data_IF_995286638672
#
_entry.id   IF_995286638672
#
_cell.length_a   1.000
_cell.length_b   1.000
_cell.length_c   1.000
_cell.angle_alpha   90.00
_cell.angle_beta   90.00
_cell.angle_gamma   90.00
#
_symmetry.space_group_name_H-M   'P 1'
#
loop_
_entity.id
_entity.type
_entity.pdbx_description
1 polymer ?
#
# COMPACT_ATOMS: atom_id res chain seq x y z
N UNK A 1 -0.67 18.01 21.87
CA UNK A 1 -0.78 17.32 22.92
C UNK A 1 -1.10 16.27 22.81
N UNK A 2 -0.71 15.30 23.39
CA UNK A 2 -1.15 13.96 23.27
C UNK A 2 -2.44 13.35 24.05
N UNK A 3 -3.51 12.30 23.43
CA UNK A 3 -4.44 12.17 23.69
C UNK A 3 -4.86 11.40 24.37
N UNK A 4 -6.19 11.81 25.39
CA UNK A 4 -6.02 10.55 26.23
C UNK A 4 -6.43 9.28 26.17
N UNK A 5 -6.87 9.43 25.05
CA UNK A 5 -7.33 7.76 24.66
C UNK A 5 -5.95 7.50 24.06
N UNK A 6 -4.94 8.12 23.44
CA UNK A 6 -3.65 7.39 22.76
C UNK A 6 -2.66 6.91 24.29
N UNK A 7 -3.21 7.69 25.20
CA UNK A 7 -1.74 7.96 26.04
C UNK A 7 -2.53 6.94 27.25
N UNK A 8 -3.80 6.69 27.55
CA UNK A 8 -4.21 5.24 27.97
C UNK A 8 -3.95 3.84 27.18
N UNK A 9 -3.97 3.54 25.94
CA UNK A 9 -3.24 2.88 24.97
C UNK A 9 -1.87 2.20 25.55
N UNK A 10 -1.04 3.67 25.37
CA UNK A 10 0.40 3.41 25.97
C UNK A 10 0.68 3.33 26.95
N UNK A 11 -0.03 3.17 28.25
CA UNK A 11 -0.24 2.40 29.49
C UNK A 11 -0.31 1.59 29.51
N UNK A 12 -1.45 0.92 29.12
CA UNK A 12 -1.86 -0.32 28.90
C UNK A 12 -1.08 -1.31 28.14
N UNK A 13 -0.50 -0.74 26.99
CA UNK A 13 1.12 -1.66 26.34
C UNK A 13 1.53 -2.81 26.59
N UNK A 14 2.48 -2.90 28.03
CA UNK A 14 2.69 -3.96 28.73
C UNK A 14 1.62 -5.09 29.25
N UNK A 15 0.50 -4.65 29.72
CA UNK A 15 -0.35 -5.90 29.64
C UNK A 15 -0.58 -6.38 28.05
N UNK A 16 -1.15 -5.25 27.10
CA UNK A 16 -1.56 -6.41 26.10
C UNK A 16 -0.31 -7.43 25.74
N UNK A 17 1.33 -6.92 25.81
CA UNK A 17 2.63 -7.66 25.46
C UNK A 17 2.53 -9.14 26.40
N UNK A 18 2.15 -8.72 27.48
CA UNK A 18 2.25 -9.73 28.44
C UNK A 18 1.10 -11.03 28.17
N UNK A 19 -0.31 -10.58 27.68
CA UNK A 19 -1.01 -11.33 27.41
C UNK A 19 -0.81 -12.02 26.09
N UNK A 20 -0.75 -11.02 24.84
CA UNK A 20 -0.06 -11.81 23.53
C UNK A 20 0.76 -13.20 24.17
N UNK A 21 2.04 -13.07 24.86
CA UNK A 21 2.80 -14.31 25.13
C UNK A 21 2.01 -15.41 25.35
N UNK A 22 1.52 -14.96 26.66
CA UNK A 22 0.61 -15.89 27.60
C UNK A 22 -0.41 -16.80 26.92
N UNK A 23 -0.86 -16.25 25.83
CA UNK A 23 -1.24 -16.96 24.62
C UNK A 23 -1.01 -17.69 23.85
N UNK A 24 0.11 -17.40 23.22
CA UNK A 24 0.96 -17.66 22.38
C UNK A 24 1.55 -19.20 22.84
N UNK A 25 1.59 -19.58 24.00
CA UNK A 25 2.27 -20.31 25.15
C UNK A 25 1.19 -21.60 25.55
N UNK A 26 0.13 -20.82 25.37
CA UNK A 26 -1.06 -21.89 26.02
C UNK A 26 -2.10 -21.89 25.05
N UNK A 27 -3.09 -21.02 24.44
CA UNK A 27 -4.26 -21.58 23.63
C UNK A 27 -4.22 -21.11 22.59
N UNK A 28 -3.27 -20.70 22.02
CA UNK A 28 -2.51 -20.11 20.64
C UNK A 28 -3.35 -18.31 20.66
N UNK A 29 -2.31 -17.28 20.25
CA UNK A 29 -3.38 -16.15 19.78
C UNK A 29 -4.38 -16.51 18.65
N UNK A 30 -4.96 -15.72 18.41
CA UNK A 30 -5.76 -15.29 17.21
C UNK A 30 -4.81 -15.46 15.89
N UNK A 31 -3.70 -14.91 15.56
CA UNK A 31 -3.24 -14.98 14.70
C UNK A 31 -2.59 -16.66 14.20
N UNK A 32 -2.02 -17.34 15.47
CA UNK A 32 -1.21 -18.79 15.26
C UNK A 32 -2.95 -19.39 14.48
N UNK A 33 -3.86 -19.03 15.06
CA UNK A 33 -5.04 -20.12 15.01
C UNK A 33 -5.46 -20.03 13.41
N UNK A 34 -5.40 -18.45 13.06
CA UNK A 34 -5.68 -18.41 11.62
C UNK A 34 -4.98 -18.85 10.33
N UNK A 35 -3.63 -18.13 10.55
CA UNK A 35 -2.76 -18.34 9.93
C UNK A 35 -1.41 -18.45 10.13
N UNK A 36 -0.83 -19.33 9.25
CA UNK A 36 0.45 -20.34 9.39
C UNK A 36 1.62 -19.88 9.56
N UNK A 37 1.28 -18.05 8.64
CA UNK A 37 2.38 -17.13 8.77
C UNK A 37 2.53 -17.10 10.46
N UNK A 38 1.75 -17.11 11.26
CA UNK A 38 2.35 -16.86 12.91
C UNK A 38 2.58 -17.97 13.59
N UNK A 39 2.31 -19.05 13.17
CA UNK A 39 2.08 -20.48 14.02
C UNK A 39 4.05 -20.78 14.58
N UNK A 40 4.94 -20.48 13.87
CA UNK A 40 6.27 -19.99 14.73
C UNK A 40 7.29 -19.15 15.13
N UNK A 41 6.00 -18.40 15.11
CA UNK A 41 6.37 -16.76 15.56
C UNK A 41 5.94 -15.70 16.88
N UNK A 42 6.62 -15.93 17.78
CA UNK A 42 6.12 -15.42 19.15
C UNK A 42 6.29 -13.65 18.68
N UNK A 43 7.21 -13.46 18.03
CA UNK A 43 7.68 -11.80 17.99
C UNK A 43 6.36 -11.05 16.75
N UNK A 44 5.91 -12.18 15.42
CA UNK A 44 5.14 -11.42 14.76
C UNK A 44 3.34 -11.75 15.82
N UNK A 45 3.49 -11.92 16.37
CA UNK A 45 2.29 -12.64 17.45
C UNK A 45 2.32 -11.11 18.38
N UNK A 46 2.87 -11.02 19.20
CA UNK A 46 3.60 -9.98 19.65
C UNK A 46 3.62 -8.46 19.32
N UNK A 47 4.03 -8.56 18.24
CA UNK A 47 4.13 -7.33 17.19
C UNK A 47 2.97 -6.89 16.69
N UNK A 48 1.80 -7.84 16.11
CA UNK A 48 1.01 -7.39 15.97
C UNK A 48 -0.34 -7.36 16.70
N UNK A 49 -0.34 -8.42 17.51
CA UNK A 49 -0.95 -7.48 19.01
C UNK A 49 -0.42 -6.20 19.73
N UNK A 50 0.58 -5.56 19.88
CA UNK A 50 0.87 -4.15 19.93
C UNK A 50 0.66 -3.38 19.07
N UNK A 51 0.37 -3.55 17.77
CA UNK A 51 -0.30 -2.60 16.50
C UNK A 51 -1.18 -2.80 16.41
N UNK A 52 -2.44 -4.13 16.50
CA UNK A 52 -3.99 -3.58 16.82
C UNK A 52 -4.12 -3.11 18.05
N UNK A 53 -3.72 -3.11 19.35
CA UNK A 53 -3.94 -2.38 20.40
C UNK A 53 -3.75 -1.14 20.74
N UNK A 54 -3.05 -0.25 19.60
CA UNK A 54 -2.28 1.07 19.43
C UNK A 54 -3.87 1.58 18.13
N UNK A 55 -3.76 0.94 16.87
CA UNK A 55 -4.75 0.72 16.02
C UNK A 55 -5.77 1.63 16.24
N UNK A 56 -6.42 2.28 15.66
CA UNK A 56 -7.85 3.66 16.01
C UNK A 56 -8.04 4.03 17.02
N UNK A 57 -6.57 4.24 17.68
CA UNK A 57 -6.96 4.67 19.44
C UNK A 57 -6.33 6.22 18.88
N UNK A 58 -5.06 7.13 18.39
CA UNK A 58 -4.67 8.07 17.78
C UNK A 58 -5.64 8.92 17.32
N UNK A 59 -5.05 10.52 17.50
CA UNK A 59 -5.63 11.30 16.68
C UNK A 59 -4.37 11.71 15.28
N UNK A 60 -4.89 12.73 14.29
CA UNK A 60 -4.09 13.03 14.00
C UNK A 60 -2.95 13.74 14.28
N UNK A 61 -2.79 14.71 15.80
CA UNK A 61 -2.01 15.26 16.26
C UNK A 61 -1.19 13.75 16.96
N UNK A 62 -1.30 13.64 17.46
CA UNK A 62 -0.70 12.31 17.98
C UNK A 62 0.33 11.55 17.00
N UNK A 63 -0.54 11.26 15.92
CA UNK A 63 0.56 10.64 14.68
C UNK A 63 1.78 11.68 14.46
N UNK A 64 1.36 12.88 14.22
CA UNK A 64 2.10 14.12 13.79
C UNK A 64 3.24 14.10 14.68
N UNK A 65 3.35 13.97 16.28
CA UNK A 65 3.50 14.30 17.35
C UNK A 65 4.57 12.82 17.93
N UNK A 66 4.01 11.81 17.95
CA UNK A 66 4.61 10.49 18.18
C UNK A 66 5.19 9.51 17.25
N UNK A 67 4.62 9.25 15.88
CA UNK A 67 4.61 8.18 15.59
C UNK A 67 4.98 8.95 14.00
N UNK A 68 4.71 10.03 13.65
CA UNK A 68 5.72 9.94 12.17
C UNK A 68 7.53 10.08 11.88
N UNK A 69 7.88 9.61 11.02
CA UNK A 69 9.23 9.83 10.33
C UNK A 69 9.44 9.97 9.10
N UNK A 70 9.95 11.47 8.71
CA UNK A 70 10.51 11.55 7.67
C UNK A 70 11.14 10.05 6.55
N UNK A 71 10.49 9.81 5.59
CA UNK A 71 11.37 8.65 4.52
C UNK A 71 12.73 8.70 4.26
N UNK A 72 13.13 9.84 4.73
CA UNK A 72 14.85 9.87 4.82
C UNK A 72 15.52 9.44 5.82
N UNK A 73 14.33 8.94 7.11
CA UNK A 73 14.96 8.23 8.18
C UNK A 73 15.32 6.95 7.99
N UNK A 74 14.12 6.74 7.40
CA UNK A 74 14.16 5.12 6.59
C UNK A 74 15.58 4.99 5.88
N UNK A 75 15.64 5.65 4.84
CA UNK A 75 16.80 5.83 3.73
C UNK A 75 17.98 5.45 4.85
N UNK A 76 18.65 6.44 5.54
CA UNK A 76 19.55 6.64 6.50
C UNK A 76 19.69 5.09 7.56
N UNK A 77 18.63 5.08 7.61
CA UNK A 77 18.51 3.85 8.86
C UNK A 77 18.99 2.37 7.95
N UNK A 78 18.31 2.23 6.88
CA UNK A 78 18.72 1.26 6.05
C UNK A 78 19.96 1.04 5.12
N UNK A 79 20.26 1.95 5.23
CA UNK A 79 21.39 2.32 3.89
C UNK A 79 22.78 1.72 3.62
N UNK A 80 23.29 1.09 5.03
CA UNK A 80 24.10 0.01 5.07
C UNK A 80 23.86 -1.69 5.32
N UNK A 81 22.59 -1.96 5.03
CA UNK A 81 22.01 -3.20 5.38
C UNK A 81 22.09 -4.44 4.03
N UNK A 82 22.17 -5.27 4.07
CA UNK A 82 22.03 -6.27 3.48
C UNK A 82 21.83 -5.74 2.20
N UNK A 83 19.99 -5.42 2.39
CA UNK A 83 19.25 -5.30 1.44
C UNK A 83 19.26 -4.09 0.35
N UNK A 84 20.18 -3.16 0.83
CA UNK A 84 20.26 -1.87 0.13
C UNK A 84 21.55 -1.61 0.06
N UNK A 85 22.99 -1.96 0.42
CA UNK A 85 24.29 -1.98 0.24
C UNK A 85 24.26 -2.24 -1.16
N UNK A 86 24.95 -1.15 -1.96
CA UNK A 86 25.49 -1.71 -3.44
C UNK A 86 24.27 -1.19 -4.28
N UNK A 87 23.08 -1.33 -3.97
CA UNK A 87 21.70 -1.01 -4.53
C UNK A 87 22.02 0.41 -5.48
N UNK A 88 21.44 0.85 -6.66
CA UNK A 88 21.96 1.85 -7.58
C UNK A 88 21.35 2.91 -7.50
N UNK A 89 21.69 4.19 -7.14
CA UNK A 89 20.25 5.45 -7.20
C UNK A 89 19.99 5.32 -5.61
N UNK A 90 20.14 4.22 -4.92
CA UNK A 90 19.34 4.20 -3.25
C UNK A 90 19.10 5.67 -2.59
N UNK A 91 18.09 6.11 -2.62
CA UNK A 91 17.42 7.67 -1.72
C UNK A 91 17.92 8.78 -2.91
N UNK A 92 18.22 8.52 -4.34
CA UNK A 92 18.78 9.52 -5.06
C UNK A 92 17.34 10.62 -5.08
N UNK A 93 16.70 11.46 -5.02
CA UNK A 93 15.67 11.59 -5.74
C UNK A 93 15.50 12.11 -7.21
N UNK A 94 13.81 11.52 -7.22
CA UNK A 94 13.42 11.93 -8.64
C UNK A 94 12.87 13.41 -8.50
N UNK A 95 12.08 13.66 -7.86
CA UNK A 95 11.74 15.04 -7.83
C UNK A 95 11.88 15.25 -5.98
N UNK A 96 10.91 16.64 -5.64
CA UNK A 96 11.18 16.68 -3.64
C UNK A 96 10.12 15.52 -2.81
N UNK A 97 9.49 14.71 -3.64
CA UNK A 97 8.85 14.10 -2.59
C UNK A 97 9.23 12.50 -3.00
N UNK A 98 9.89 12.00 -4.04
CA UNK A 98 10.26 10.69 -4.75
C UNK A 98 11.50 10.17 -4.56
N UNK A 99 11.95 8.97 -4.20
CA UNK A 99 13.33 8.86 -3.99
C UNK A 99 13.15 7.42 -4.42
N UNK A 100 14.54 7.10 -4.98
CA UNK A 100 14.65 5.83 -5.57
C UNK A 100 14.97 4.81 -4.04
N UNK A 101 14.62 3.60 -4.38
CA UNK A 101 14.93 2.70 -3.53
C UNK A 101 16.00 1.75 -4.30
N UNK A 102 15.64 1.59 -5.98
CA UNK A 102 16.90 1.06 -6.81
C UNK A 102 16.45 1.53 -8.54
N UNK A 103 17.22 2.23 -8.61
CA UNK A 103 17.66 2.56 -10.36
C UNK A 103 18.35 1.34 -11.10
N UNK A 104 17.77 0.84 -12.51
CA UNK A 104 18.42 0.31 -12.90
C UNK A 104 19.45 1.08 -13.49
N UNK A 105 21.16 0.60 -13.86
CA UNK A 105 21.75 1.02 -14.24
C UNK A 105 22.00 1.14 -15.81
N UNK A 106 21.74 -0.18 -16.74
CA UNK A 106 21.44 -0.13 -18.16
C UNK A 106 20.34 -1.34 -18.61
N UNK A 107 19.13 -0.42 -18.19
CA UNK A 107 18.04 -0.97 -18.39
C UNK A 107 18.01 -1.55 -20.02
N UNK A 108 18.13 -3.20 -20.17
CA UNK A 108 18.35 -3.44 -21.33
C UNK A 108 16.78 -4.45 -21.39
N UNK A 109 16.45 -4.22 -23.10
CA UNK A 109 14.95 -4.43 -23.11
C UNK A 109 14.12 -3.67 -23.86
N UNK A 110 13.41 -3.84 -24.36
CA UNK A 110 12.14 -2.97 -25.33
C UNK A 110 11.73 -1.94 -24.74
N UNK A 111 11.61 -1.89 -23.27
CA UNK A 111 11.04 -0.93 -22.79
C UNK A 111 11.58 -0.54 -20.84
N UNK A 112 11.37 0.61 -20.43
CA UNK A 112 12.09 0.80 -19.25
C UNK A 112 11.21 0.86 -18.01
N UNK A 113 11.17 -0.38 -17.53
CA UNK A 113 10.31 -0.46 -16.33
C UNK A 113 10.99 0.03 -14.73
N UNK A 114 9.55 0.41 -14.32
CA UNK A 114 9.30 0.92 -12.66
C UNK A 114 8.35 0.43 -12.04
N UNK A 115 8.56 0.50 -10.92
CA UNK A 115 7.49 0.71 -9.65
C UNK A 115 7.66 1.88 -9.02
N UNK A 116 6.66 2.62 -9.27
CA UNK A 116 6.20 3.40 -8.48
C UNK A 116 4.95 2.68 -6.94
N UNK A 117 5.97 2.59 -5.78
CA UNK A 117 4.86 2.28 -4.89
C UNK A 117 4.56 3.26 -3.92
N UNK A 118 3.34 3.48 -3.62
CA UNK A 118 2.46 4.11 -2.97
C UNK A 118 2.21 3.57 -1.94
N UNK A 119 2.47 4.09 -0.80
CA UNK A 119 2.17 3.33 0.69
C UNK A 119 0.96 3.66 1.21
N UNK A 120 0.49 2.73 2.27
CA UNK A 120 -1.11 3.04 3.30
C UNK A 120 -0.70 3.44 4.15
N UNK A 121 -1.56 3.28 5.00
CA UNK A 121 -1.57 4.23 6.28
C UNK A 121 -2.59 5.10 6.47
N UNK A 122 -3.54 5.44 5.72
CA UNK A 122 -5.07 5.40 5.87
C UNK A 122 -4.59 7.38 5.61
N UNK A 123 -4.01 7.20 4.41
CA UNK A 123 -3.27 8.91 4.31
C UNK A 123 -2.96 9.46 5.47
N UNK A 124 -2.81 9.15 6.68
CA UNK A 124 -2.53 10.03 7.79
C UNK A 124 -1.13 9.23 8.34
N UNK A 125 -0.56 8.20 8.35
CA UNK A 125 0.60 7.16 8.29
C UNK A 125 1.49 7.39 7.68
N UNK A 126 3.03 7.91 8.04
CA UNK A 126 3.77 7.68 7.44
C UNK A 126 4.13 6.27 6.82
N UNK A 127 4.92 6.18 5.74
CA UNK A 127 5.78 4.91 5.54
C UNK A 127 6.29 4.29 7.03
N UNK A 128 6.08 3.06 7.33
CA UNK A 128 6.80 1.99 7.86
C UNK A 128 7.64 1.61 7.50
N UNK A 129 8.73 0.95 8.44
CA UNK A 129 9.95 0.20 8.12
C UNK A 129 9.51 -1.08 7.62
N UNK A 130 8.73 -1.95 8.15
CA UNK A 130 7.97 -2.66 7.81
C UNK A 130 7.86 -2.98 5.83
N UNK A 131 6.70 -1.21 5.65
CA UNK A 131 6.41 -1.12 4.33
C UNK A 131 7.91 -0.67 3.48
N UNK A 132 8.67 0.05 4.07
CA UNK A 132 10.01 -0.39 2.73
C UNK A 132 11.01 -0.90 3.08
N UNK A 133 11.05 -1.58 4.38
CA UNK A 133 12.08 -3.28 3.64
C UNK A 133 10.93 -4.11 3.01
N UNK A 134 9.80 -3.94 2.71
CA UNK A 134 8.69 -5.21 2.12
C UNK A 134 8.93 -4.84 0.66
N UNK A 135 8.90 -3.75 0.09
CA UNK A 135 8.99 -3.41 -0.97
C UNK A 135 10.28 -2.91 -1.59
N UNK A 136 11.77 -2.87 -0.48
CA UNK A 136 12.56 -3.43 -1.01
C UNK A 136 13.00 -4.56 -0.88
N UNK A 137 12.90 -5.86 -0.10
CA UNK A 137 12.57 -7.22 -0.71
C UNK A 137 11.99 -7.36 -1.66
N UNK A 138 10.78 -7.35 -2.17
CA UNK A 138 9.83 -7.56 -3.44
C UNK A 138 11.11 -7.63 -4.46
N UNK A 139 11.99 -6.20 -4.30
CA UNK A 139 12.62 -6.48 -5.07
C UNK A 139 13.87 -7.55 -5.73
N UNK A 140 14.14 -8.52 -4.77
CA UNK A 140 14.58 -9.39 -4.61
C UNK A 140 14.01 -10.94 -4.92
N UNK A 141 12.62 -11.13 -4.56
CA UNK A 141 11.52 -11.35 -5.04
C UNK A 141 11.26 -11.92 -6.87
N UNK A 142 12.02 -11.08 -7.59
CA UNK A 142 12.19 -11.44 -8.66
C UNK A 142 13.42 -12.19 -9.40
N UNK A 143 13.39 -12.87 -10.10
CA UNK A 143 14.38 -13.79 -10.96
C UNK A 143 15.69 -12.69 -11.65
N UNK A 144 16.87 -12.97 -11.83
CA UNK A 144 17.76 -12.61 -12.40
C UNK A 144 16.73 -13.42 -14.06
N UNK A 145 17.23 -12.78 -15.05
CA UNK A 145 17.41 -11.27 -15.75
C UNK A 145 16.59 -10.40 -15.74
N UNK A 146 15.77 -10.33 -15.25
CA UNK A 146 14.30 -9.54 -15.18
C UNK A 146 14.79 -8.63 -14.27
N UNK A 147 15.23 -9.19 -12.63
CA UNK A 147 15.48 -7.96 -11.99
C UNK A 147 16.51 -6.86 -12.17
N UNK A 148 17.74 -7.05 -12.84
CA UNK A 148 18.57 -6.10 -13.46
C UNK A 148 17.86 -4.94 -14.16
N UNK A 149 16.71 -5.14 -14.85
CA UNK A 149 15.77 -4.01 -15.20
C UNK A 149 14.96 -3.43 -14.69
N UNK A 150 14.76 -3.80 -13.39
CA UNK A 150 13.55 -3.22 -12.35
C UNK A 150 14.42 -1.95 -11.26
N UNK A 151 13.79 -0.78 -11.42
CA UNK A 151 13.72 0.29 -10.94
C UNK A 151 12.62 0.51 -9.77
N UNK A 152 12.61 0.61 -8.97
CA UNK A 152 11.96 1.16 -7.63
C UNK A 152 11.72 2.16 -6.91
N UNK A 153 10.04 3.03 -7.11
CA UNK A 153 10.38 4.62 -7.00
C UNK A 153 9.84 4.19 -5.42
N UNK A 154 9.73 4.77 -4.15
CA UNK A 154 8.77 5.24 -3.07
C UNK A 154 8.18 7.18 -3.65
N UNK A 155 7.28 7.20 -3.33
CA UNK A 155 6.50 8.58 -2.68
C UNK A 155 5.96 8.76 -1.80
N UNK A 156 6.98 9.87 -0.92
CA UNK A 156 6.60 9.88 0.32
C UNK A 156 5.76 11.28 0.32
N UNK A 157 4.34 11.11 -0.16
CA UNK A 157 3.15 11.81 -0.47
C UNK A 157 2.89 12.65 0.88
N UNK A 158 2.24 13.87 0.85
CA UNK A 158 1.63 14.71 2.25
C UNK A 158 0.49 14.00 2.67
N UNK A 159 0.65 13.79 4.19
CA UNK A 159 -0.43 13.77 5.09
C UNK A 159 -0.99 13.89 6.08
N UNK A 160 -2.39 13.58 6.00
CA UNK A 160 -3.41 14.24 6.72
C UNK A 160 -3.16 14.19 8.67
N UNK A 161 -2.14 14.22 8.97
CA UNK A 161 -1.87 14.25 10.41
C UNK A 161 -1.00 15.66 10.19
N UNK A 162 -0.26 16.14 8.99
CA UNK A 162 -0.28 17.40 8.77
C UNK A 162 -1.30 18.43 7.95
N UNK A 163 -2.60 17.74 8.73
CA UNK A 163 -3.69 18.57 7.71
C UNK A 163 -3.43 18.72 6.28
N UNK A 164 -2.30 18.26 5.68
CA UNK A 164 -3.03 17.89 4.27
C UNK A 164 -3.62 17.00 3.56
N UNK A 165 -4.75 17.33 3.06
CA UNK A 165 -5.92 16.46 2.25
C UNK A 165 -5.93 16.67 1.31
N UNK A 166 -7.02 15.56 0.47
CA UNK A 166 -7.33 15.53 -0.60
C UNK A 166 -7.13 17.09 -1.36
N UNK A 167 -7.06 17.03 -2.86
CA UNK A 167 -6.27 16.35 -3.41
C UNK A 167 -4.60 16.14 -3.73
N UNK A 168 -4.13 16.90 -2.73
CA UNK A 168 -2.95 16.88 -2.91
C UNK A 168 -1.73 15.51 -3.09
N UNK A 169 -2.47 14.52 -2.31
CA UNK A 169 -1.52 13.03 -2.58
C UNK A 169 -1.76 12.40 -4.10
N UNK A 170 -2.84 12.85 -4.77
CA UNK A 170 -3.07 12.86 -6.03
C UNK A 170 -2.42 13.79 -7.09
N UNK A 171 -2.45 14.64 -7.06
CA UNK A 171 -1.06 15.72 -7.24
C UNK A 171 0.33 15.60 -7.12
N UNK A 172 1.08 14.82 -6.15
CA UNK A 172 1.89 14.86 -5.96
C UNK A 172 2.36 13.45 -6.47
N UNK A 173 1.38 12.20 -6.85
CA UNK A 173 1.42 11.15 -7.15
C UNK A 173 1.17 10.95 -8.56
N UNK A 174 0.74 12.30 -9.21
CA UNK A 174 0.94 12.65 -10.51
C UNK A 174 1.75 12.94 -10.93
N UNK A 175 2.37 13.84 -10.47
CA UNK A 175 4.03 14.75 -10.35
C UNK A 175 4.89 13.59 -10.24
N UNK A 176 5.23 12.61 -9.15
CA UNK A 176 5.55 11.54 -9.47
C UNK A 176 6.01 10.62 -10.90
N UNK A 177 4.64 10.18 -11.25
CA UNK A 177 4.35 9.26 -12.44
C UNK A 177 4.64 9.92 -13.52
N UNK A 178 4.72 11.69 -13.69
CA UNK A 178 5.45 12.02 -14.77
C UNK A 178 6.86 12.38 -14.77
N UNK A 179 7.65 12.68 -14.01
CA UNK A 179 8.77 12.95 -13.20
C UNK A 179 9.49 11.51 -13.73
N UNK A 180 9.10 10.23 -13.68
CA UNK A 180 9.30 8.95 -14.06
C UNK A 180 9.15 8.78 -15.85
N UNK A 181 7.98 9.36 -15.88
CA UNK A 181 7.72 9.65 -17.91
C UNK A 181 8.53 10.10 -18.66
N UNK A 182 9.06 11.40 -18.05
CA UNK A 182 9.68 12.52 -18.54
C UNK A 182 11.40 11.77 -18.93
N UNK A 183 12.17 10.95 -17.99
CA UNK A 183 12.89 10.34 -17.48
C UNK A 183 13.36 9.30 -18.50
N UNK A 184 12.33 8.72 -18.93
CA UNK A 184 12.17 7.62 -20.14
C UNK A 184 11.44 6.20 -19.55
N UNK A 185 11.01 6.53 -18.83
CA UNK A 185 10.02 5.32 -18.05
C UNK A 185 8.40 4.66 -19.01
N UNK A 186 8.57 3.60 -19.34
CA UNK A 186 6.95 3.78 -20.71
C UNK A 186 6.46 2.59 -19.80
N UNK A 187 6.91 1.66 -18.84
CA UNK A 187 6.16 0.90 -18.25
C UNK A 187 6.03 1.08 -16.88
N UNK A 188 5.39 1.75 -16.19
CA UNK A 188 5.35 2.35 -14.66
C UNK A 188 4.53 1.11 -14.48
N UNK A 189 4.68 0.45 -13.16
CA UNK A 189 3.73 -0.99 -12.23
C UNK A 189 3.42 0.20 -11.12
N UNK A 190 2.37 0.57 -10.76
CA UNK A 190 1.78 1.17 -9.42
C UNK A 190 1.78 -0.09 -8.29
N UNK A 191 2.58 0.25 -7.49
CA UNK A 191 2.30 -1.04 -6.10
C UNK A 191 1.81 0.05 -5.42
N UNK A 192 0.67 -0.33 -4.42
CA UNK A 192 -0.10 0.22 -3.36
C UNK A 192 -0.49 -0.81 -2.21
N UNK A 193 -0.77 -0.43 -1.03
CA UNK A 193 -1.25 -1.43 -0.23
C UNK A 193 -2.02 -0.58 0.85
N UNK A 194 -3.62 -0.91 0.93
CA UNK A 194 -4.18 -0.17 1.71
C UNK A 194 -5.11 0.94 1.21
N UNK A 195 -4.74 2.31 1.71
CA UNK A 195 -4.93 3.46 0.93
C UNK A 195 -3.98 4.07 -0.06
N UNK A 196 -2.65 3.12 -0.18
CA UNK A 196 -2.49 3.41 -1.46
C UNK A 196 -2.68 3.05 -2.42
N UNK A 197 -3.46 1.85 -2.42
CA UNK A 197 -4.51 0.95 -3.75
C UNK A 197 -5.63 2.42 -3.91
N UNK A 198 -6.00 2.90 -2.95
CA UNK A 198 -6.90 3.75 -3.21
C UNK A 198 -5.99 5.25 -4.25
N UNK A 199 -4.98 5.39 -3.99
CA UNK A 199 -4.07 6.55 -4.73
C UNK A 199 -4.17 6.01 -5.94
N UNK A 200 -3.41 4.81 -6.88
CA UNK A 200 -2.84 4.28 -7.44
C UNK A 200 -4.21 3.82 -8.52
N UNK A 201 -5.13 3.56 -7.34
CA UNK A 201 -7.23 3.76 -8.78
C UNK A 201 -6.74 4.80 -8.96
N UNK A 202 -6.88 6.26 -8.16
CA UNK A 202 -7.03 7.40 -8.49
C UNK A 202 -5.87 7.88 -9.15
N UNK A 203 -4.56 7.56 -9.43
CA UNK A 203 -4.17 7.37 -10.32
C UNK A 203 -4.06 7.17 -12.15
N UNK A 204 -5.00 6.11 -12.03
CA UNK A 204 -5.06 4.85 -13.39
C UNK A 204 -6.01 6.16 -13.99
N UNK A 205 -7.17 6.16 -12.95
CA UNK A 205 -8.40 6.91 -13.67
C UNK A 205 -8.18 8.30 -13.53
N UNK A 206 -6.84 9.16 -13.11
CA UNK A 206 -6.68 10.17 -13.94
C UNK A 206 -5.86 10.42 -15.24
N UNK A 207 -5.48 9.47 -15.49
CA UNK A 207 -4.72 9.21 -16.89
C UNK A 207 -5.80 8.71 -17.97
N UNK A 208 -6.94 7.98 -16.95
CA UNK A 208 -7.55 7.26 -18.35
C UNK A 208 -8.84 8.07 -18.84
N UNK A 209 -9.18 8.94 -17.95
CA UNK A 209 -10.16 10.07 -18.13
C UNK A 209 -9.59 11.39 -17.91
N UNK A 210 -8.65 12.27 -19.03
CA UNK A 210 -7.96 12.93 -18.74
C UNK A 210 -9.05 13.99 -18.82
N UNK A 211 -10.57 14.38 -19.24
CA UNK A 211 -11.14 15.57 -19.27
C UNK A 211 -12.04 15.80 -18.16
N UNK A 212 -12.44 14.26 -17.62
CA UNK A 212 -12.95 14.06 -15.76
C UNK A 212 -12.14 14.77 -15.09
N UNK A 213 -10.65 14.28 -15.13
CA UNK A 213 -9.73 14.73 -14.31
C UNK A 213 -9.62 16.18 -14.42
N UNK A 214 -9.59 16.80 -15.80
CA UNK A 214 -9.29 18.53 -15.65
C UNK A 214 -10.45 19.01 -14.79
N UNK A 215 -12.18 18.16 -15.45
CA UNK A 215 -13.00 18.62 -15.04
C UNK A 215 -13.10 18.87 -13.60
N UNK A 216 -12.97 17.92 -12.80
CA UNK A 216 -13.07 17.86 -11.45
C UNK A 216 -11.84 18.42 -10.29
N UNK A 217 -10.39 18.29 -11.23
CA UNK A 217 -9.18 18.74 -10.51
C UNK A 217 -8.69 20.50 -10.72
N UNK A 218 -9.50 20.92 -12.06
CA UNK A 218 -9.41 22.73 -11.93
C UNK A 218 -9.94 23.23 -11.34
N UNK A 219 -10.59 22.61 -10.11
CA UNK A 219 -11.63 24.01 -8.65
C UNK A 219 -10.51 23.69 -7.77
N UNK A 220 -9.48 23.16 -7.77
CA UNK A 220 -8.24 22.92 -6.82
C UNK A 220 -7.61 24.18 -7.40
N UNK A 221 -7.42 25.27 -7.07
CA UNK A 221 -6.62 26.24 -7.76
C UNK A 221 -5.15 26.86 -6.99
N UNK A 222 -5.21 26.15 -5.58
CA UNK A 222 -3.68 25.91 -4.77
C UNK A 222 -2.78 24.78 -5.30
N UNK A 223 -3.27 24.07 -6.33
CA UNK A 223 -2.07 23.08 -7.04
C UNK A 223 -1.92 23.09 -8.14
N UNK A 224 -0.50 23.26 -8.99
CA UNK A 224 -0.04 22.94 -10.51
C UNK A 224 -0.89 21.54 -10.79
N UNK A 225 -1.39 21.62 -11.86
CA UNK A 225 -2.22 20.60 -12.31
C UNK A 225 -1.66 20.70 -14.23
N UNK A 226 -1.29 19.57 -14.31
CA UNK A 226 -0.65 19.08 -15.62
C UNK A 226 -1.47 18.03 -15.83
N UNK A 227 -2.55 18.13 -16.99
CA UNK A 227 -3.35 17.64 -17.57
C UNK A 227 -2.53 17.19 -18.66
N UNK A 228 -1.73 17.39 -19.16
CA UNK A 228 -1.11 16.94 -20.50
C UNK A 228 -0.87 15.09 -20.60
N UNK A 229 -1.54 14.20 -21.44
CA UNK A 229 -1.57 13.38 -21.55
C UNK A 229 -0.24 12.62 -20.72
N UNK A 230 0.00 11.09 -20.38
CA UNK A 230 0.71 10.29 -19.78
C UNK A 230 0.12 8.97 -20.55
N UNK A 231 1.37 7.82 -20.61
CA UNK A 231 0.63 6.53 -20.46
C UNK A 231 0.03 6.24 -19.54
N UNK A 232 -0.69 4.85 -19.72
CA UNK A 232 -1.52 4.53 -18.96
C UNK A 232 -0.08 3.42 -18.02
N UNK A 233 -0.78 3.20 -16.96
CA UNK A 233 -0.06 1.77 -15.61
C UNK A 233 -1.05 1.04 -16.16
N UNK A 234 -0.31 -0.25 -17.02
CA UNK A 234 -0.44 -1.23 -17.83
C UNK A 234 -0.88 -2.02 -16.77
N UNK A 235 -0.41 -2.42 -15.59
CA UNK A 235 0.17 -3.21 -14.89
C UNK A 235 -0.29 -2.61 -13.31
N UNK A 236 -0.78 -3.19 -12.17
CA UNK A 236 -1.09 -2.79 -10.94
C UNK A 236 -1.10 -4.18 -10.08
N UNK A 237 -0.40 -3.88 -8.83
CA UNK A 237 -0.42 -4.71 -7.53
C UNK A 237 -1.04 -4.18 -6.34
N UNK A 238 -2.44 -4.41 -6.05
CA UNK A 238 -3.10 -3.99 -4.47
C UNK A 238 -3.14 -4.62 -4.10
N UNK A 239 -2.44 -4.71 -2.87
CA UNK A 239 -2.71 -5.39 -1.66
C UNK A 239 -3.58 -4.41 -0.57
N UNK A 240 -4.76 -5.44 -0.06
CA UNK A 240 -5.48 -5.17 0.59
C UNK A 240 -5.93 -3.50 0.68
N UNK A 241 -6.78 -3.56 -0.44
CA UNK A 241 -7.00 -2.76 -0.99
C UNK A 241 -8.36 -1.56 0.15
N UNK A 242 -7.74 -0.32 0.52
CA UNK A 242 -9.06 0.52 0.58
C UNK A 242 -9.76 1.36 -0.09
N UNK A 243 -10.83 0.79 -1.09
CA UNK A 243 -11.71 1.51 -2.40
C UNK A 243 -12.62 2.31 -2.16
N UNK A 244 -12.88 2.04 -0.53
CA UNK A 244 -13.92 3.76 0.16
C UNK A 244 -13.82 4.32 1.59
N UNK A 245 -12.89 5.06 1.45
CA UNK A 245 -12.47 5.55 2.81
C UNK A 245 -13.35 5.85 4.08
N UNK A 246 -14.45 6.90 3.05
CA UNK A 246 -15.05 7.12 4.38
C UNK A 246 -16.52 6.68 4.26
N UNK A 247 -16.04 5.27 4.17
CA UNK A 247 -17.78 4.44 3.97
C UNK A 247 -17.24 3.32 5.94
N UNK A 248 -17.92 3.41 6.27
CA UNK A 248 -18.11 2.50 7.91
C UNK A 248 -18.17 0.80 7.40
N UNK A 249 -17.59 -0.17 7.03
CA UNK A 249 -17.22 -1.18 6.57
C UNK A 249 -18.71 -1.94 7.33
N UNK A 250 -19.21 -3.09 6.51
CA UNK A 250 -20.12 -4.04 7.51
C UNK A 250 -19.52 -5.40 7.76
N UNK A 251 -19.98 -5.56 8.35
CA UNK A 251 -18.92 -7.22 8.80
C UNK A 251 -19.91 -7.91 9.41
N UNK A 252 -19.83 -9.36 9.11
CA UNK A 252 -20.54 -10.56 9.60
C UNK A 252 -20.64 -10.57 10.83
N UNK A 253 -21.70 -10.71 11.58
CA UNK A 253 -21.63 -10.46 13.38
C UNK A 253 -21.41 -11.71 13.59
N UNK A 254 -21.15 -12.79 12.63
CA UNK A 254 -21.07 -14.56 13.38
C UNK A 254 -19.31 -14.82 12.70
N UNK A 255 -18.90 -13.26 12.53
CA UNK A 255 -16.76 -13.76 12.05
C UNK A 255 -16.23 -13.21 12.74
N UNK A 256 -15.33 -13.75 13.17
CA UNK A 256 -13.92 -13.33 14.00
C UNK A 256 -13.05 -11.88 13.71
N UNK A 257 -12.88 -10.81 13.65
CA UNK A 257 -12.06 -10.33 12.89
C UNK A 257 -11.05 -9.46 13.54
N UNK A 258 -11.14 -10.34 15.43
CA UNK A 258 -10.30 -9.76 16.01
C UNK A 258 -8.52 -9.85 16.17
N UNK A 259 -7.80 -8.64 15.45
CA UNK A 259 -6.88 -8.47 15.61
C UNK A 259 -6.21 -8.07 14.23
N UNK A 260 -7.61 -7.83 13.51
CA UNK A 260 -7.31 -7.02 11.98
C UNK A 260 -6.62 -5.79 12.13
N UNK A 261 -5.97 -4.87 10.88
CA UNK A 261 -5.28 -4.03 11.23
C UNK A 261 -6.50 -3.14 9.79
N UNK A 262 -7.34 -3.49 9.51
CA UNK A 262 -8.40 -2.61 9.04
C UNK A 262 -9.17 -1.48 9.70
N UNK A 263 -9.15 -0.39 8.71
CA UNK A 263 -10.45 0.73 9.28
C UNK A 263 -11.47 0.19 9.51
N UNK A 264 -11.46 0.37 11.06
CA UNK A 264 -13.29 -0.34 11.20
C UNK A 264 -14.55 1.27 11.27
N UNK A 265 -14.07 2.18 10.79
CA UNK A 265 -14.94 3.52 10.86
C UNK A 265 -14.32 4.48 9.65
N UNK A 266 -15.15 5.31 9.67
CA UNK A 266 -14.71 6.39 8.31
C UNK A 266 -13.70 7.23 9.13
N UNK A 267 -13.03 7.69 10.27
CA UNK A 267 -12.27 8.27 10.75
C UNK A 267 -11.03 8.98 10.02
N UNK A 268 -10.66 7.83 9.46
CA UNK A 268 -8.93 8.35 8.44
C UNK A 268 -9.53 8.82 7.13
N UNK A 269 -10.81 8.32 6.36
CA UNK A 269 -11.30 9.00 5.60
C UNK A 269 -12.02 10.37 5.60
N UNK A 270 -12.75 10.31 6.68
CA UNK A 270 -13.36 11.90 6.85
C UNK A 270 -11.96 13.01 7.45
N UNK A 271 -10.90 12.57 7.60
CA UNK A 271 -9.79 13.23 7.85
C UNK A 271 -9.49 13.52 6.44
N UNK A 272 -9.45 13.04 5.23
CA UNK A 272 -8.91 12.87 4.10
C UNK A 272 -9.74 13.42 2.95
N UNK A 273 -10.71 13.99 3.48
CA UNK A 273 -11.76 14.76 2.59
C UNK A 273 -12.56 15.81 3.54
N UNK A 274 -11.30 16.34 4.36
CA UNK A 274 -12.15 17.26 5.36
C UNK A 274 -12.56 18.85 4.56
N UNK A 275 -13.54 18.84 5.10
CA UNK A 275 -14.48 20.22 3.94
C UNK A 275 -15.00 19.88 2.88
N UNK A 276 -14.87 18.91 2.16
CA UNK A 276 -15.44 18.47 0.56
C UNK A 276 -16.60 17.65 1.45
N UNK A 277 -17.82 17.95 0.51
CA UNK A 277 -18.50 17.02 0.36
C UNK A 277 -18.23 15.26 -0.67
N UNK A 278 -18.73 14.54 -0.13
CA UNK A 278 -18.46 13.05 -0.73
C UNK A 278 -19.09 12.63 -2.06
N UNK A 279 -20.18 13.24 -1.95
CA UNK A 279 -20.45 13.29 -3.48
C UNK A 279 -19.51 13.93 -4.99
N UNK A 280 -19.16 15.38 -4.58
CA UNK A 280 -18.01 15.91 -5.27
C UNK A 280 -16.54 15.11 -5.59
N UNK A 281 -15.77 14.91 -4.43
CA UNK A 281 -14.79 13.68 -4.28
C UNK A 281 -14.97 12.13 -4.80
N UNK A 282 -16.34 11.24 -4.76
CA UNK A 282 -16.91 10.67 -5.28
C UNK A 282 -16.05 9.51 -6.38
N UNK A 283 -15.45 10.53 -7.41
CA UNK A 283 -14.86 10.15 -8.87
C UNK A 283 -13.38 9.61 -8.31
N UNK A 284 -12.86 10.27 -7.40
CA UNK A 284 -11.46 10.10 -7.12
C UNK A 284 -11.09 9.24 -6.23
N UNK A 285 -12.18 9.16 -5.23
CA UNK A 285 -12.02 8.54 -3.73
C UNK A 285 -12.74 7.27 -3.15
N UNK A 286 -14.15 6.85 -3.63
CA UNK A 286 -15.27 6.11 -3.66
C UNK A 286 -15.17 5.71 -4.77
N UNK A 287 -14.59 4.06 -5.34
CA UNK A 287 -14.19 3.15 -6.34
C UNK A 287 -15.58 1.98 -6.21
N UNK A 288 -16.60 2.04 -5.30
CA UNK A 288 -17.30 1.07 -5.06
C UNK A 288 -18.58 1.32 -5.33
N UNK A 289 -19.17 2.20 -5.74
CA UNK A 289 -20.67 2.71 -6.04
C UNK A 289 -20.83 2.82 -7.44
N UNK A 290 -19.69 2.71 -8.15
CA UNK A 290 -19.97 3.59 -9.68
C UNK A 290 -20.24 2.12 -10.77
N UNK A 291 -20.34 2.50 -11.85
CA UNK A 291 -20.70 1.52 -13.12
C UNK A 291 -19.29 1.64 -13.44
N UNK A 292 -18.84 -0.24 -14.20
CA UNK A 292 -17.50 -0.41 -14.81
C UNK A 292 -17.11 0.28 -16.19
N UNK A 293 -18.15 0.59 -16.93
CA UNK A 293 -18.39 1.09 -18.36
C UNK A 293 -17.78 2.48 -18.07
N UNK A 294 -18.44 3.11 -17.52
CA UNK A 294 -18.05 4.61 -17.13
C UNK A 294 -16.73 5.25 -16.59
N UNK A 295 -16.28 4.48 -15.47
CA UNK A 295 -15.39 4.95 -14.48
C UNK A 295 -14.13 3.74 -15.06
N UNK A 296 -14.05 2.69 -15.09
CA UNK A 296 -13.22 1.40 -15.64
C UNK A 296 -12.50 0.64 -16.71
N UNK A 297 -13.68 1.28 -17.96
CA UNK A 297 -13.33 0.71 -19.29
C UNK A 297 -12.29 1.41 -19.75
N UNK A 298 -12.11 2.93 -19.49
CA UNK A 298 -10.53 3.35 -20.43
C UNK A 298 -9.65 2.66 -19.25
N UNK A 299 -9.24 2.27 -18.60
CA UNK A 299 -8.25 1.91 -17.80
C UNK A 299 -7.66 0.54 -17.55
N UNK A 300 -6.22 0.69 -18.68
CA UNK A 300 -5.45 -0.70 -19.34
C UNK A 300 -5.55 -1.15 -18.47
N UNK A 301 -5.14 -1.31 -16.68
CA UNK A 301 -4.56 -2.15 -15.69
C UNK A 301 -5.91 -3.59 -15.67
N UNK A 302 -7.16 -2.68 -15.80
CA UNK A 302 -8.70 -3.70 -15.49
C UNK A 302 -9.01 -3.94 -17.06
N UNK A 303 -9.18 -3.32 -17.79
CA UNK A 303 -10.02 -3.51 -18.88
C UNK A 303 -9.16 -4.54 -19.88
N UNK A 304 -8.16 -5.18 -19.40
CA UNK A 304 -8.00 -6.61 -20.42
C UNK A 304 -6.41 -6.44 -21.07
N UNK A 305 -6.22 -5.22 -21.69
CA UNK A 305 -4.65 -4.85 -22.46
C UNK A 305 -3.65 -4.91 -21.11
N UNK A 306 -3.95 -4.33 -19.86
CA UNK A 306 -2.51 -4.76 -18.67
C UNK A 306 -3.03 -5.92 -17.72
N UNK A 307 -2.63 -6.14 -16.99
CA UNK A 307 -3.09 -6.68 -15.74
C UNK A 307 -2.80 -6.33 -13.97
N UNK A 308 -3.68 -6.72 -13.20
CA UNK A 308 -3.91 -6.27 -11.51
C UNK A 308 -3.76 -7.58 -10.80
N UNK A 309 -3.12 -7.81 -10.17
CA UNK A 309 -2.98 -8.43 -9.27
C UNK A 309 -3.28 -7.83 -7.83
N UNK A 310 -4.43 -8.66 -7.19
CA UNK A 310 -5.44 -7.93 -6.36
C UNK A 310 -5.74 -9.42 -5.59
N UNK A 311 -4.25 -9.31 -3.82
CA UNK A 311 -4.06 -9.48 -2.96
C UNK A 311 -4.59 -8.92 -1.39
N UNK A 312 -5.91 -9.92 -0.64
CA UNK A 312 -6.14 -9.42 1.10
C UNK A 312 -6.45 -10.82 1.35
N UNK A 313 -6.70 -10.16 2.60
CA UNK A 313 -6.47 -11.25 3.76
C UNK A 313 -8.56 -12.15 4.07
N UNK A 314 -8.80 -13.15 4.45
CA UNK A 314 -10.01 -13.54 4.36
C UNK A 314 -10.67 -12.87 5.50
N UNK A 315 -9.99 -12.64 6.63
CA UNK A 315 -9.95 -11.32 8.05
C UNK A 315 -10.57 -10.01 7.99
N UNK A 316 -10.37 -9.53 7.33
CA UNK A 316 -9.88 -8.18 7.10
C UNK A 316 -11.55 -7.55 7.14
N UNK A 317 -11.73 -6.25 8.07
CA UNK A 317 -13.21 -5.06 8.19
C UNK A 317 -12.88 -5.20 6.61
N UNK A 318 -12.20 -4.58 6.21
CA UNK A 318 -12.49 -3.62 4.57
C UNK A 318 -12.45 -5.34 3.62
N UNK A 319 -12.93 -6.14 3.63
CA UNK A 319 -13.12 -7.49 2.84
C UNK A 319 -14.39 -7.24 1.72
N UNK A 320 -15.86 -7.12 2.64
CA UNK A 320 -17.10 -6.54 1.70
C UNK A 320 -16.58 -5.35 1.06
N UNK A 321 -15.83 -4.59 0.63
CA UNK A 321 -15.81 -3.18 -0.13
C UNK A 321 -15.04 -3.70 -1.20
N UNK A 322 -13.66 -4.56 -0.56
CA UNK A 322 -12.94 -5.05 -1.35
C UNK A 322 -13.69 -6.08 -2.67
N UNK A 323 -14.16 -7.21 -2.28
CA UNK A 323 -15.39 -7.99 -3.28
C UNK A 323 -16.10 -6.79 -3.91
N UNK A 324 -16.81 -5.97 -2.88
CA UNK A 324 -18.34 -5.46 -4.10
C UNK A 324 -16.88 -4.48 -5.17
N UNK A 325 -15.79 -3.92 -4.99
CA UNK A 325 -14.97 -3.43 -6.22
C UNK A 325 -14.70 -4.80 -7.14
N UNK A 326 -14.29 -6.14 -7.12
CA UNK A 326 -14.26 -6.78 -7.59
C UNK A 326 -15.05 -7.55 -8.34
N UNK A 327 -16.15 -7.54 -7.90
CA UNK A 327 -17.60 -7.92 -8.34
C UNK A 327 -17.89 -6.66 -9.96
N UNK A 328 -17.68 -5.32 -9.49
CA UNK A 328 -18.32 -3.90 -10.63
C UNK A 328 -17.20 -4.45 -11.69
N UNK A 329 -15.84 -4.92 -11.43
CA UNK A 329 -14.67 -4.70 -12.41
C UNK A 329 -15.28 -6.47 -13.43
N UNK A 330 -15.64 -7.37 -12.74
CA UNK A 330 -15.06 -8.63 -13.42
C UNK A 330 -16.51 -9.11 -13.19
N UNK A 331 -17.57 -8.96 -12.50
CA UNK A 331 -18.95 -9.69 -12.83
C UNK A 331 -20.03 -8.56 -13.73
N UNK A 332 -20.10 -7.37 -13.03
CA UNK A 332 -20.79 -6.53 -13.72
C UNK A 332 -19.97 -5.79 -14.62
N UNK A 333 -19.24 -5.51 -14.87
CA UNK A 333 -18.07 -5.18 -15.78
C UNK A 333 -17.62 -6.16 -16.45
N UNK A 334 -16.90 -5.89 -17.56
CA UNK A 334 -15.97 -7.06 -18.55
C UNK A 334 -14.33 -6.86 -18.68
N UNK A 335 -14.32 -6.35 -17.40
CA UNK A 335 -12.87 -6.48 -16.87
C UNK A 335 -11.98 -7.27 -16.23
N UNK A 336 -10.69 -7.53 -16.15
CA UNK A 336 -9.98 -8.77 -15.53
C UNK A 336 -8.86 -8.43 -14.52
N UNK A 337 -9.23 -9.01 -12.88
CA UNK A 337 -8.39 -9.15 -11.72
C UNK A 337 -7.76 -10.62 -11.69
N UNK A 338 -6.75 -10.60 -11.30
CA UNK A 338 -5.80 -11.62 -10.77
C UNK A 338 -6.09 -11.37 -9.32
N UNK A 339 -7.40 -12.56 -8.83
CA UNK A 339 -7.38 -11.94 -7.17
C UNK A 339 -7.25 -13.26 -6.00
N UNK A 340 -6.38 -13.01 -5.46
CA UNK A 340 -5.93 -14.21 -4.29
C UNK A 340 -6.08 -13.43 -2.87
N UNK A 341 -7.12 -14.45 -2.43
CA UNK A 341 -7.46 -14.60 -1.16
C UNK A 341 -6.57 -15.19 -0.12
N UNK A 342 -6.07 -14.49 0.98
CA UNK A 342 -5.24 -15.39 1.70
C UNK A 342 -5.48 -16.09 3.04
N UNK A 343 -6.06 -17.03 3.37
CA UNK A 343 -7.11 -17.55 4.32
C UNK A 343 -6.25 -17.35 5.49
N UNK A 344 -7.44 -16.83 6.47
CA UNK A 344 -6.91 -16.38 7.33
C UNK A 344 -6.16 -15.20 7.48
N UNK A 345 -5.60 -14.57 6.92
CA UNK A 345 -5.14 -13.12 6.84
C UNK A 345 -5.77 -12.35 7.13
N UNK A 346 -5.14 -10.97 8.00
CA UNK A 346 -5.44 -9.69 8.24
C UNK A 346 -4.98 -8.71 7.40
N UNK A 347 -5.23 -7.54 7.76
CA UNK A 347 -5.49 -6.49 6.53
C UNK A 347 -3.37 -5.79 6.23
N UNK A 348 -3.28 -5.80 5.19
CA UNK A 348 -1.57 -5.75 4.77
C UNK A 348 -0.58 -6.47 4.94
N UNK A 349 -1.18 -7.92 4.78
CA UNK A 349 -0.32 -9.57 5.10
C UNK A 349 1.44 -8.75 4.82
N UNK A 350 1.73 -8.95 3.27
CA UNK A 350 2.58 -8.56 2.58
C UNK A 350 4.00 -7.39 3.62
N UNK A 351 3.09 -6.55 3.55
CA UNK A 351 3.92 -5.39 4.07
C UNK A 351 3.94 -5.21 5.53
N UNK A 352 2.51 -5.87 6.55
CA UNK A 352 2.77 -5.62 7.90
C UNK A 352 2.85 -6.82 8.79
N UNK A 353 2.78 -8.28 7.70
CA UNK A 353 3.35 -9.52 8.53
C UNK A 353 4.81 -10.24 8.01
N UNK A 354 4.58 -10.36 6.48
CA UNK A 354 5.74 -10.99 5.85
C UNK A 354 7.05 -10.37 6.01
N UNK A 355 6.78 -9.46 5.46
CA UNK A 355 8.15 -8.46 5.74
C UNK A 355 8.95 -7.96 6.85
N UNK A 356 8.23 -8.37 7.73
CA UNK A 356 8.99 -8.87 9.52
C UNK A 356 10.44 -9.62 9.28
N UNK A 357 10.13 -11.01 8.39
CA UNK A 357 11.07 -11.69 8.80
C UNK A 357 12.25 -10.95 7.94
N UNK A 358 12.40 -10.36 6.92
CA UNK A 358 13.17 -9.47 6.32
C UNK A 358 14.15 -8.47 6.49
N UNK A 359 13.79 -7.79 8.18
CA UNK A 359 14.06 -6.99 8.63
C UNK A 359 15.58 -7.28 9.63
N UNK A 360 15.21 -8.29 9.80
CA UNK A 360 17.10 -8.59 10.26
C UNK A 360 18.16 -8.84 9.37
N UNK A 361 19.16 -8.55 9.47
CA UNK A 361 20.72 -9.03 8.65
C UNK A 361 20.68 -10.54 8.03
N UNK A 362 20.32 -11.47 8.53
CA UNK A 362 19.70 -13.03 8.02
C UNK A 362 18.46 -12.72 7.27
N UNK A 363 17.56 -12.10 7.69
CA UNK A 363 16.09 -12.19 6.90
C UNK A 363 16.29 -11.67 4.98
N UNK A 364 17.26 -10.55 5.21
CA UNK A 364 18.07 -10.28 4.45
C UNK A 364 18.77 -10.63 3.43
N UNK A 365 19.52 -11.90 3.77
CA UNK A 365 19.84 -12.39 3.62
C UNK A 365 19.57 -13.81 2.61
N UNK A 366 18.48 -14.11 3.25
CA UNK A 366 17.44 -15.02 2.82
C UNK A 366 16.71 -14.03 1.26
N UNK A 367 16.18 -12.96 1.74
CA UNK A 367 15.92 -12.15 0.35
C UNK A 367 17.05 -12.26 -0.62
N UNK A 368 18.68 -11.48 -0.24
CA UNK A 368 19.07 -11.72 -0.94
C UNK A 368 19.17 -13.05 -2.51
N UNK A 369 19.22 -13.95 -1.87
CA UNK A 369 19.16 -15.74 -2.11
C UNK A 369 17.73 -16.07 -2.96
N UNK A 370 16.71 -15.21 -2.83
CA UNK A 370 15.46 -15.36 -3.44
C UNK A 370 14.93 -15.97 -3.08
N UNK A 371 15.23 -16.13 -1.32
CA UNK A 371 14.02 -17.03 -0.43
C UNK A 371 13.02 -16.64 -0.14
N UNK A 372 11.82 -16.69 -0.33
CA UNK A 372 10.69 -16.17 -0.24
C UNK A 372 9.77 -17.36 -0.01
N UNK A 373 10.30 -18.48 -0.23
CA UNK A 373 9.71 -19.85 0.07
C UNK A 373 8.56 -20.05 1.49
N UNK A 374 7.19 -20.26 1.01
CA UNK A 374 6.36 -20.11 2.14
C UNK A 374 5.73 -18.83 2.97
N UNK A 375 6.42 -17.72 1.59
CA UNK A 375 5.51 -16.57 1.67
C UNK A 375 4.22 -16.52 0.55
N UNK A 376 3.21 -15.74 1.24
CA UNK A 376 1.95 -16.03 0.20
C UNK A 376 2.34 -15.04 -0.77
N UNK A 377 1.74 -13.57 -0.12
CA UNK A 377 2.08 -12.53 -0.91
C UNK A 377 3.04 -12.22 -1.67
N UNK A 378 4.45 -12.54 -1.02
CA UNK A 378 5.61 -12.36 -1.76
C UNK A 378 5.84 -13.19 -2.99
N UNK A 379 5.35 -14.66 -3.04
CA UNK A 379 5.37 -15.38 -3.99
C UNK A 379 4.38 -14.87 -5.20
N UNK A 380 3.05 -14.68 -4.50
CA UNK A 380 2.21 -14.13 -5.98
C UNK A 380 3.05 -13.04 -6.18
N UNK A 381 3.11 -12.00 -6.12
CA UNK A 381 3.96 -10.32 -6.43
C UNK A 381 5.42 -10.83 -6.67
N UNK A 382 6.34 -11.45 -6.83
CA UNK A 382 7.34 -11.88 -7.17
C UNK A 382 6.57 -12.40 -8.72
N UNK A 383 6.32 -13.61 -8.33
CA UNK A 383 5.65 -14.54 -10.03
C UNK A 383 5.12 -13.02 -10.91
N UNK A 384 4.44 -12.35 -10.56
CA UNK A 384 3.55 -11.21 -11.48
C UNK A 384 4.51 -10.28 -12.16
N UNK A 385 5.45 -10.19 -10.92
CA UNK A 385 6.61 -8.70 -11.64
C UNK A 385 7.43 -9.42 -12.59
N UNK A 386 7.92 -10.79 -12.38
CA UNK A 386 8.21 -11.83 -13.13
C UNK A 386 7.62 -12.12 -14.50
N UNK A 387 6.71 -11.96 -14.57
CA UNK A 387 5.78 -12.05 -15.84
C UNK A 387 5.62 -10.71 -16.51
N UNK A 388 5.49 -9.66 -16.02
CA UNK A 388 4.93 -8.21 -16.52
C UNK A 388 6.50 -7.77 -16.92
N UNK A 389 7.50 -8.15 -15.89
CA UNK A 389 8.85 -7.08 -16.92
C UNK A 389 9.69 -8.16 -17.82
#
# INVERSE_FOLDING_TARGET
MISLKFLSRLITLPATIIISIIKYYTVGTIFQRTNKEFQGSLYKNTHLSVLNHLANNYTRDDVAHVMYAPVTKLFTKFKNTPLTVGLNGYGEKINERTSWIVRAKDPQGPKKSAILFLHGGGYCLNIFATQFIGITALYYAVPEPKRANLSIAILDYSLTCHYKKYPIQINEAIAAYRAMVEQGYDDIILVGDSCGVNLTAAVARFIAYPDEARDHFSQFTEYEWDFSPLPQPQNIVMVSPWLEPYTKPILDPNFDYSGDLGAPDTTMGDWYIEGLDRADVAPFVRFTDNDYKTQWANVDAVNGKGRTLYIYGSREHLKLGIETFIDLITKKGDGKLEVHVEEGGIHDGLFYVESLDYMSASGAQKALKGDFEGKYAYSLVGKFLEEVL
#
